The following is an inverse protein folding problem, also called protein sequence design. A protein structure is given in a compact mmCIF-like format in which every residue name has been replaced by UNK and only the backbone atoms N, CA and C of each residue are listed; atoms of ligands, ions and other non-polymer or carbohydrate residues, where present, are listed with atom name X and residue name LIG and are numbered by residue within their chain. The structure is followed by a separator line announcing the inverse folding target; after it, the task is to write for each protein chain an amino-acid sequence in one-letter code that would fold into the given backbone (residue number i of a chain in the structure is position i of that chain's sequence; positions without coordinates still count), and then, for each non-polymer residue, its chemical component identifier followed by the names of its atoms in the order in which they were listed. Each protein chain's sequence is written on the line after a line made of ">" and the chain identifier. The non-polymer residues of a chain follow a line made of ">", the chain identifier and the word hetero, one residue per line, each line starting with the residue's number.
data_IF_392946148958
#
_entry.id   IF_392946148958
#
_cell.length_a   1.000
_cell.length_b   1.000
_cell.length_c   1.000
_cell.angle_alpha   90.00
_cell.angle_beta   90.00
_cell.angle_gamma   90.00
#
_symmetry.space_group_name_H-M   'P 1'
#
loop_
_entity.id
_entity.type
_entity.pdbx_description
1 polymer ?
#
# COMPACT_ATOMS: atom_id res chain seq x y z
N UNK A 1 8.87 -8.04 -14.28
CA UNK A 1 9.27 -8.91 -15.24
C UNK A 1 8.19 -9.57 -15.92
N UNK A 2 8.53 -9.70 -17.13
CA UNK A 2 7.22 -10.11 -18.17
C UNK A 2 7.48 -11.84 -17.97
N UNK A 3 8.97 -12.14 -18.34
CA UNK A 3 9.51 -13.30 -18.87
C UNK A 3 10.39 -14.02 -17.73
N UNK A 4 10.38 -15.19 -17.41
CA UNK A 4 11.39 -16.04 -17.17
C UNK A 4 11.42 -17.56 -18.40
N UNK A 5 13.00 -17.50 -18.56
CA UNK A 5 13.00 -18.58 -19.26
C UNK A 5 14.07 -20.07 -18.24
N UNK A 6 13.85 -21.27 -17.83
CA UNK A 6 15.05 -21.64 -16.80
C UNK A 6 15.73 -22.93 -17.45
N UNK A 7 16.32 -23.21 -16.81
CA UNK A 7 17.68 -23.97 -17.14
C UNK A 7 17.76 -24.79 -16.33
N UNK A 8 18.63 -26.27 -16.16
CA UNK A 8 18.46 -27.20 -15.51
C UNK A 8 20.07 -27.76 -15.73
N UNK A 9 21.18 -27.43 -15.44
CA UNK A 9 22.39 -27.38 -15.93
C UNK A 9 22.15 -26.48 -17.86
N UNK A 10 22.75 -27.25 -18.64
CA UNK A 10 22.21 -27.08 -20.07
C UNK A 10 21.19 -27.14 -20.69
N UNK A 11 19.68 -27.67 -20.00
CA UNK A 11 18.95 -28.33 -20.65
C UNK A 11 17.93 -26.83 -20.13
N UNK A 12 17.17 -26.04 -20.90
CA UNK A 12 15.51 -25.41 -20.82
C UNK A 12 14.54 -26.47 -20.35
N UNK A 13 14.22 -26.16 -19.21
CA UNK A 13 13.14 -26.79 -18.61
C UNK A 13 11.92 -26.62 -18.72
N UNK A 14 11.68 -25.15 -18.74
CA UNK A 14 10.40 -24.40 -18.60
C UNK A 14 10.50 -23.14 -19.11
N UNK A 15 9.24 -22.47 -19.58
CA UNK A 15 9.38 -21.00 -19.74
C UNK A 15 7.82 -20.63 -19.04
N UNK A 16 8.40 -19.54 -18.33
CA UNK A 16 7.01 -18.76 -17.49
C UNK A 16 6.72 -17.34 -18.00
N UNK A 17 5.53 -17.08 -18.55
CA UNK A 17 4.72 -15.82 -18.90
C UNK A 17 3.86 -15.09 -18.11
N UNK A 18 4.09 -14.03 -17.71
CA UNK A 18 3.58 -13.18 -17.14
C UNK A 18 4.62 -13.26 -15.62
N UNK A 19 4.60 -11.57 -14.94
CA UNK A 19 5.11 -11.20 -14.13
C UNK A 19 4.86 -11.17 -12.69
N UNK A 20 3.69 -11.57 -12.12
CA UNK A 20 3.01 -10.96 -10.62
C UNK A 20 2.28 -12.20 -10.48
N UNK A 21 2.41 -13.82 -11.08
CA UNK A 21 1.77 -14.98 -10.32
C UNK A 21 3.32 -15.91 -10.33
N UNK A 22 3.10 -16.65 -9.55
CA UNK A 22 4.24 -17.66 -9.17
C UNK A 22 4.04 -18.56 -10.35
N UNK A 23 5.69 -18.98 -10.45
CA UNK A 23 5.57 -20.72 -11.48
C UNK A 23 6.07 -21.55 -10.98
N UNK A 24 6.11 -23.09 -10.79
CA UNK A 24 7.03 -23.90 -10.50
C UNK A 24 7.73 -24.65 -10.92
N UNK A 25 9.02 -25.41 -11.07
CA UNK A 25 9.81 -26.29 -11.92
C UNK A 25 10.25 -27.12 -11.27
N UNK A 26 9.74 -28.48 -11.26
CA UNK A 26 10.48 -29.68 -11.09
C UNK A 26 11.89 -29.93 -11.37
N UNK A 27 12.83 -30.05 -10.84
CA UNK A 27 14.52 -29.99 -10.79
C UNK A 27 14.68 -31.10 -10.11
N UNK A 28 15.87 -32.13 -10.75
CA UNK A 28 16.31 -32.75 -9.99
C UNK A 28 17.53 -32.54 -8.93
N UNK A 29 17.50 -32.96 -7.89
CA UNK A 29 18.68 -32.94 -7.03
C UNK A 29 19.90 -32.60 -7.40
N UNK A 30 20.94 -31.86 -6.91
CA UNK A 30 21.93 -31.07 -7.21
C UNK A 30 22.21 -31.20 -8.44
N UNK A 31 21.53 -30.00 -8.78
CA UNK A 31 21.97 -29.37 -10.73
C UNK A 31 22.19 -28.04 -9.97
N UNK A 32 22.46 -27.19 -11.13
CA UNK A 32 22.69 -25.94 -11.46
C UNK A 32 21.22 -25.45 -11.89
N UNK A 33 21.04 -24.57 -11.61
CA UNK A 33 19.71 -23.70 -12.71
C UNK A 33 20.21 -22.42 -12.83
N UNK A 34 20.17 -22.41 -14.05
CA UNK A 34 20.01 -20.86 -14.35
C UNK A 34 18.03 -20.31 -14.75
N UNK A 35 18.15 -19.15 -14.51
CA UNK A 35 16.89 -17.86 -14.93
C UNK A 35 17.42 -17.13 -15.52
N UNK A 36 16.93 -16.97 -17.09
CA UNK A 36 16.62 -16.17 -17.67
C UNK A 36 15.37 -14.93 -17.21
N UNK A 37 15.90 -13.86 -17.06
CA UNK A 37 14.82 -12.86 -16.97
C UNK A 37 14.25 -11.64 -18.12
N UNK A 38 13.92 -11.58 -18.65
CA UNK A 38 13.05 -10.26 -19.19
C UNK A 38 11.63 -9.81 -18.86
N UNK A 39 12.21 -8.29 -19.02
CA UNK A 39 11.27 -6.97 -19.19
C UNK A 39 10.82 -6.58 -20.11
N UNK A 40 11.19 -6.87 -21.45
CA UNK A 40 10.70 -6.29 -22.98
C UNK A 40 9.36 -6.01 -23.00
N UNK A 41 9.02 -5.05 -24.01
CA UNK A 41 7.56 -5.12 -24.31
C UNK A 41 7.20 -6.25 -24.76
N UNK A 42 5.88 -6.66 -24.49
CA UNK A 42 5.07 -7.91 -25.04
C UNK A 42 3.71 -7.88 -24.82
N UNK A 43 3.06 -7.75 -25.99
CA UNK A 43 1.80 -7.50 -26.00
C UNK A 43 0.69 -8.82 -26.48
N UNK A 44 1.38 -9.71 -25.56
CA UNK A 44 0.55 -11.18 -25.69
C UNK A 44 0.21 -11.78 -24.02
N UNK A 45 1.19 -10.38 -23.29
CA UNK A 45 0.96 -11.07 -21.61
C UNK A 45 0.60 -9.29 -21.02
N UNK A 46 -0.53 -9.56 -19.96
CA UNK A 46 -0.98 -8.61 -19.03
C UNK A 46 0.80 -8.13 -18.50
N UNK A 47 0.61 -6.54 -18.41
CA UNK A 47 -0.41 -5.54 -18.94
C UNK A 47 -0.19 -4.91 -20.31
N UNK A 48 0.13 -5.47 -21.32
CA UNK A 48 0.30 -5.49 -22.52
C UNK A 48 0.79 -4.44 -23.20
N UNK A 49 0.44 -3.16 -22.88
CA UNK A 49 1.11 -1.60 -23.11
C UNK A 49 2.88 -1.76 -22.90
N UNK A 50 3.12 -1.36 -24.14
CA UNK A 50 4.76 -0.90 -24.09
C UNK A 50 4.49 0.09 -22.33
N UNK A 51 6.09 -0.20 -21.57
CA UNK A 51 6.27 0.59 -20.85
C UNK A 51 6.10 1.89 -20.31
N UNK A 52 6.44 2.80 -21.30
CA UNK A 52 6.08 4.56 -21.63
C UNK A 52 4.59 4.58 -21.68
N UNK A 53 3.69 3.73 -22.18
CA UNK A 53 2.49 4.20 -22.65
C UNK A 53 2.09 3.74 -20.73
N UNK A 54 1.94 3.22 -19.95
CA UNK A 54 1.73 2.97 -18.79
C UNK A 54 1.97 4.07 -17.75
N UNK A 55 0.72 3.68 -16.72
CA UNK A 55 0.61 4.92 -16.37
C UNK A 55 1.70 4.11 -14.60
N UNK A 56 2.24 3.14 -14.84
CA UNK A 56 3.22 2.22 -13.80
C UNK A 56 3.92 1.46 -14.68
N UNK A 57 5.33 1.32 -13.55
CA UNK A 57 6.43 0.25 -14.26
C UNK A 57 6.40 -1.18 -13.68
N UNK A 58 6.38 -1.82 -14.48
CA UNK A 58 6.71 -2.97 -14.44
C UNK A 58 8.17 -3.45 -14.71
N UNK A 59 8.97 -3.82 -13.06
CA UNK A 59 10.02 -3.89 -12.86
C UNK A 59 11.20 -4.96 -13.40
N UNK A 60 12.22 -5.42 -13.89
CA UNK A 60 13.06 -6.12 -13.91
C UNK A 60 13.26 -7.13 -13.06
N UNK A 61 14.11 -8.61 -12.70
CA UNK A 61 14.62 -9.24 -11.50
C UNK A 61 14.03 -9.95 -10.89
N UNK A 62 14.53 -10.98 -9.90
CA UNK A 62 13.70 -12.07 -8.88
C UNK A 62 13.23 -10.92 -7.98
N UNK A 63 11.83 -10.27 -7.96
CA UNK A 63 11.99 -9.20 -6.71
C UNK A 63 10.71 -9.63 -5.37
N UNK A 64 9.87 -10.85 -5.85
CA UNK A 64 9.95 -12.24 -4.73
C UNK A 64 10.62 -13.41 -4.77
N UNK A 65 10.23 -13.74 -3.27
CA UNK A 65 11.10 -15.18 -3.00
C UNK A 65 11.11 -16.28 -4.07
N UNK A 66 12.30 -16.89 -3.53
CA UNK A 66 12.37 -18.13 -4.55
C UNK A 66 12.46 -19.28 -3.74
N UNK A 67 11.51 -20.56 -3.49
CA UNK A 67 11.92 -21.52 -2.61
C UNK A 67 12.44 -22.90 -3.66
N UNK A 68 13.22 -23.43 -2.66
CA UNK A 68 13.24 -24.98 -3.02
C UNK A 68 12.71 -25.71 -1.96
N UNK A 69 12.05 -26.50 -2.51
CA UNK A 69 10.41 -27.26 -2.10
C UNK A 69 11.11 -29.27 -2.23
N UNK A 70 11.37 -29.55 -0.94
CA UNK A 70 11.45 -31.16 -1.51
C UNK A 70 10.60 -31.86 -0.97
N UNK A 71 10.09 -32.65 -2.06
CA UNK A 71 8.88 -33.24 -2.00
C UNK A 71 9.26 -35.07 -2.09
N UNK A 72 8.25 -36.13 -1.64
CA UNK A 72 8.55 -37.53 -2.03
C UNK A 72 8.13 -37.59 -3.39
N UNK A 73 8.90 -38.23 -4.04
CA UNK A 73 8.86 -38.72 -5.81
C UNK A 73 7.35 -38.88 -6.51
N UNK A 74 6.49 -39.17 -5.12
CA UNK A 74 5.04 -39.44 -5.93
C UNK A 74 4.00 -38.77 -5.74
N UNK A 75 4.19 -38.18 -5.22
CA UNK A 75 3.72 -36.65 -5.30
C UNK A 75 4.04 -35.72 -6.30
N UNK A 76 3.31 -35.65 -7.22
CA UNK A 76 3.32 -34.71 -8.61
C UNK A 76 2.64 -33.29 -7.39
N UNK A 77 3.70 -32.10 -8.19
CA UNK A 77 3.09 -30.63 -7.93
C UNK A 77 1.13 -30.80 -8.34
N UNK A 78 0.39 -31.65 -7.87
CA UNK A 78 -0.61 -30.82 -8.20
C UNK A 78 -1.05 -29.90 -7.36
N UNK A 79 -1.29 -28.91 -8.32
CA UNK A 79 -1.05 -27.33 -7.46
C UNK A 79 -2.51 -27.09 -6.74
N UNK A 80 -3.08 -28.04 -5.73
CA UNK A 80 -4.56 -28.07 -4.98
C UNK A 80 -4.67 -29.02 -4.33
N UNK A 81 -4.70 -29.21 -2.83
CA UNK A 81 -5.47 -30.35 -2.54
C UNK A 81 -6.69 -29.35 -1.98
N UNK A 82 -7.99 -29.33 -2.63
CA UNK A 82 -9.32 -28.90 -2.46
C UNK A 82 -10.26 -29.87 -0.91
N UNK A 83 -10.02 -28.87 0.22
CA UNK A 83 -10.84 -29.89 0.90
C UNK A 83 -11.95 -28.38 1.30
N UNK A 84 -12.92 -29.05 0.39
CA UNK A 84 -14.27 -28.45 0.51
C UNK A 84 -15.64 -28.88 2.33
N UNK A 85 -16.21 -28.07 2.76
CA UNK A 85 -16.45 -28.47 4.05
C UNK A 85 -17.96 -28.06 3.43
N UNK A 86 -18.90 -29.06 3.66
CA UNK A 86 -20.11 -29.09 3.21
C UNK A 86 -21.39 -27.90 4.56
N UNK A 87 -21.19 -28.02 5.12
CA UNK A 87 -21.93 -27.73 6.77
C UNK A 87 -21.09 -26.51 7.25
N UNK A 88 -21.00 -24.82 6.66
CA UNK A 88 -20.72 -23.91 7.20
C UNK A 88 -21.77 -23.10 7.42
N UNK A 89 -21.69 -22.76 9.24
CA UNK A 89 -22.58 -21.73 9.45
C UNK A 89 -22.29 -20.23 9.08
N UNK A 90 -23.57 -19.70 8.53
CA UNK A 90 -23.34 -18.36 7.95
C UNK A 90 -23.37 -17.35 8.70
N UNK A 91 -22.80 -16.71 9.27
CA UNK A 91 -22.33 -15.64 9.82
C UNK A 91 -23.47 -14.11 8.83
N UNK A 92 -24.15 -13.51 9.04
CA UNK A 92 -24.45 -12.04 7.71
C UNK A 92 -23.94 -10.60 8.48
N UNK A 93 -22.96 -10.38 8.28
CA UNK A 93 -22.29 -8.68 8.55
C UNK A 93 -22.66 -8.32 7.68
N UNK A 94 -23.42 -7.14 8.13
CA UNK A 94 -23.18 -5.81 6.99
C UNK A 94 -21.89 -4.87 7.55
N UNK A 95 -21.18 -4.60 6.48
CA UNK A 95 -20.20 -4.12 6.71
C UNK A 95 -20.23 -2.37 5.71
N UNK A 96 -19.84 -1.12 6.53
CA UNK A 96 -19.65 0.03 5.61
C UNK A 96 -18.00 -0.03 5.19
N UNK A 97 -18.22 0.11 3.88
CA UNK A 97 -16.20 0.34 3.56
C UNK A 97 -16.19 1.34 3.48
N UNK A 98 -14.58 1.61 4.14
CA UNK A 98 -13.88 2.62 3.31
C UNK A 98 -12.42 2.05 2.93
N UNK A 99 -12.34 2.54 1.76
CA UNK A 99 -11.55 2.13 0.82
C UNK A 99 -10.25 2.80 0.33
N UNK A 100 -8.91 2.33 0.30
CA UNK A 100 -7.76 2.51 -0.47
C UNK A 100 -7.38 1.81 -1.95
N UNK A 101 -7.03 2.52 -2.79
CA UNK A 101 -6.60 1.92 -4.05
C UNK A 101 -5.29 2.44 -3.82
N UNK A 102 -4.51 1.08 -3.78
CA UNK A 102 -3.11 0.92 -4.13
C UNK A 102 -2.39 0.64 -5.31
N UNK A 103 -1.43 1.65 -6.04
CA UNK A 103 -0.21 0.66 -6.49
C UNK A 103 -0.14 -0.73 -6.12
N UNK A 104 0.09 -1.77 -6.37
CA UNK A 104 1.34 -2.92 -5.23
C UNK A 104 2.35 -2.13 -5.01
N UNK A 105 2.77 -2.47 -3.91
CA UNK A 105 3.89 -1.70 -3.50
C UNK A 105 5.31 -1.59 -4.29
N UNK A 106 5.85 -0.06 -4.59
CA UNK A 106 6.94 0.02 -5.29
C UNK A 106 7.44 0.57 -4.40
N UNK A 107 8.80 0.70 -4.03
CA UNK A 107 10.00 1.84 -3.22
C UNK A 107 10.86 2.56 -4.05
N UNK A 108 11.17 3.79 -3.89
CA UNK A 108 11.88 4.51 -4.53
C UNK A 108 13.42 3.24 -4.81
N UNK A 109 14.26 3.49 -5.73
CA UNK A 109 15.20 2.75 -6.17
C UNK A 109 15.13 1.35 -6.01
N UNK A 110 14.65 0.12 -5.46
CA UNK A 110 14.08 -1.05 -5.36
C UNK A 110 13.09 -1.34 -6.20
N UNK A 111 12.29 -0.47 -6.67
CA UNK A 111 10.89 -0.91 -7.12
C UNK A 111 10.19 -2.05 -6.46
N UNK A 112 9.83 -3.12 -7.12
CA UNK A 112 8.78 -4.07 -6.12
C UNK A 112 9.91 -5.31 -5.44
N UNK A 113 11.44 -5.22 -5.27
CA UNK A 113 11.83 -6.25 -4.87
C UNK A 113 12.04 -5.78 -2.99
N UNK A 114 10.54 -5.73 -2.51
CA UNK A 114 10.36 -5.34 -0.75
C UNK A 114 10.21 -6.78 -0.20
N UNK A 115 10.83 -6.67 1.47
CA UNK A 115 10.72 -7.90 2.30
C UNK A 115 9.09 -7.71 2.95
N UNK A 116 8.69 -9.25 3.51
CA UNK A 116 7.88 -9.22 3.93
C UNK A 116 7.37 -8.34 4.50
N UNK A 117 8.43 -7.87 5.53
CA UNK A 117 7.94 -6.67 6.60
C UNK A 117 7.73 -5.25 5.77
N UNK A 118 8.20 -4.98 5.04
CA UNK A 118 8.19 -3.70 4.10
C UNK A 118 6.75 -4.03 3.64
N UNK A 119 6.17 -5.29 2.69
CA UNK A 119 4.59 -5.07 2.52
C UNK A 119 3.64 -5.38 3.93
N UNK A 120 4.14 -5.69 5.35
CA UNK A 120 3.50 -5.35 6.36
C UNK A 120 2.94 -4.22 6.50
N UNK A 121 3.99 -3.60 6.57
CA UNK A 121 4.26 -2.06 7.25
C UNK A 121 3.30 -1.35 5.85
N UNK A 122 3.41 -1.65 4.74
CA UNK A 122 2.38 -0.59 4.02
C UNK A 122 1.11 -1.01 4.61
N UNK A 123 0.63 -2.37 4.48
CA UNK A 123 -0.44 -2.93 5.35
C UNK A 123 -0.99 -2.41 6.18
N UNK A 124 -0.32 -2.42 7.48
CA UNK A 124 -0.14 -1.69 8.54
C UNK A 124 -0.75 0.02 8.34
N UNK A 125 0.42 1.20 7.31
CA UNK A 125 -0.56 2.16 7.52
C UNK A 125 -1.67 2.69 6.55
N UNK A 126 -2.06 1.37 5.57
CA UNK A 126 -3.70 1.68 5.35
C UNK A 126 -4.20 0.96 6.53
N UNK A 127 -4.24 0.29 7.29
CA UNK A 127 -5.24 0.41 8.29
C UNK A 127 -4.88 1.07 9.13
N UNK A 128 -3.84 1.75 9.48
CA UNK A 128 -4.08 2.52 10.54
C UNK A 128 -4.49 3.57 10.19
N UNK A 129 -4.70 4.14 8.54
CA UNK A 129 -5.10 5.68 8.30
C UNK A 129 -6.69 5.32 8.51
N UNK A 130 -7.66 4.13 8.65
CA UNK A 130 -8.95 3.59 8.83
C UNK A 130 -8.99 3.25 7.84
N UNK A 131 -8.90 2.90 6.96
CA UNK A 131 -9.10 1.78 5.61
C UNK A 131 -9.26 0.58 6.28
N UNK A 132 -10.54 -0.27 5.76
CA UNK A 132 -10.66 -1.48 6.18
C UNK A 132 -10.86 -2.25 4.56
N UNK A 133 -10.65 -1.35 3.57
CA UNK A 133 -10.33 -2.74 2.46
C UNK A 133 -9.81 -1.82 1.53
N UNK A 134 -8.78 -2.63 0.73
CA UNK A 134 -7.95 -1.84 -0.49
C UNK A 134 -8.12 -2.59 -1.35
N UNK A 135 -8.10 -2.00 -2.52
CA UNK A 135 -7.57 -2.67 -4.18
C UNK A 135 -6.39 -2.68 -4.38
N UNK A 136 -6.13 -4.36 -4.71
CA UNK A 136 -4.32 -4.47 -5.24
C UNK A 136 -4.27 -4.13 -6.90
N UNK A 137 -4.53 -2.68 -7.18
CA UNK A 137 -4.22 -2.50 -8.57
C UNK A 137 -3.09 -2.51 -8.96
N UNK A 138 -2.88 -2.48 -10.37
CA UNK A 138 -3.70 -3.70 -11.20
C UNK A 138 -3.35 -4.70 -11.61
N UNK A 139 -3.04 -5.37 -10.07
CA UNK A 139 -1.89 -6.97 -10.47
C UNK A 139 -1.93 -7.55 -8.93
N UNK A 140 -2.28 -8.86 -9.27
CA UNK A 140 -2.08 -9.72 -7.68
C UNK A 140 -0.88 -9.19 -6.93
N UNK A 141 -0.71 -8.86 -5.56
CA UNK A 141 0.11 -8.75 -4.89
C UNK A 141 1.24 -9.75 -4.25
N UNK A 142 2.05 -9.14 -3.64
CA UNK A 142 2.54 -10.27 -3.02
C UNK A 142 2.17 -10.55 -1.67
N UNK A 143 2.12 -12.26 -1.73
CA UNK A 143 1.62 -13.23 -1.03
C UNK A 143 1.64 -12.70 0.83
N UNK A 144 2.91 -11.93 1.22
CA UNK A 144 2.97 -11.83 2.32
C UNK A 144 2.54 -10.17 2.36
N UNK A 145 1.83 -9.66 1.48
CA UNK A 145 0.82 -8.42 1.80
C UNK A 145 -0.64 -8.60 2.08
N UNK A 146 -0.92 -9.89 1.19
CA UNK A 146 -2.45 -10.60 1.60
C UNK A 146 -2.40 -11.67 2.95
N UNK A 147 -1.21 -11.61 3.70
CA UNK A 147 -0.87 -12.46 5.17
C UNK A 147 -1.07 -11.31 5.95
N UNK A 148 -0.31 -10.07 5.79
CA UNK A 148 -0.25 -9.09 6.26
C UNK A 148 -2.05 -8.08 6.52
N UNK A 149 -2.98 -8.18 5.09
CA UNK A 149 -4.02 -8.22 5.41
C UNK A 149 -5.19 -8.84 6.45
N UNK A 150 -4.88 -10.29 6.08
CA UNK A 150 -5.43 -11.26 6.86
C UNK A 150 -5.25 -10.71 8.87
N UNK A 151 -3.87 -10.85 9.12
CA UNK A 151 -3.88 -10.51 10.35
C UNK A 151 -4.34 -8.98 10.78
N UNK A 152 -4.21 -8.27 9.94
CA UNK A 152 -4.80 -6.80 9.97
C UNK A 152 -6.20 -6.47 9.95
N UNK A 153 -6.74 -7.46 10.12
CA UNK A 153 -8.20 -7.10 9.31
C UNK A 153 -8.75 -6.19 8.42
N UNK A 154 -7.49 -6.15 7.35
CA UNK A 154 -7.65 -5.30 6.21
C UNK A 154 -8.69 -6.15 4.99
N UNK A 155 -9.46 -5.72 4.31
CA UNK A 155 -10.39 -6.50 3.18
C UNK A 155 -9.82 -6.18 2.17
N UNK A 156 -9.60 -7.00 0.83
CA UNK A 156 -8.70 -7.33 -0.13
C UNK A 156 -9.56 -7.14 -1.24
N UNK A 157 -9.85 -6.50 -2.61
CA UNK A 157 -9.77 -6.34 -4.17
C UNK A 157 -8.97 -7.17 -4.56
N UNK A 158 -8.61 -8.43 -5.12
CA UNK A 158 -7.60 -8.67 -5.78
C UNK A 158 -7.77 -8.75 -7.34
N UNK A 159 -7.35 -8.15 -8.02
CA UNK A 159 -7.12 -7.97 -9.49
C UNK A 159 -6.21 -9.10 -10.24
N UNK A 160 -6.44 -8.88 -11.43
CA UNK A 160 -5.75 -9.78 -11.94
C UNK A 160 -4.63 -8.49 -12.64
N UNK A 161 -3.74 -9.01 -13.64
CA UNK A 161 -2.91 -7.72 -13.98
C UNK A 161 -3.71 -7.53 -15.50
N UNK A 162 -3.67 -5.97 -15.59
CA UNK A 162 -4.15 -5.62 -16.81
C UNK A 162 -4.42 -4.06 -16.81
N UNK A 163 -4.31 -3.16 -18.06
CA UNK A 163 -4.47 -1.46 -17.88
C UNK A 163 -4.87 -1.11 -19.16
N UNK A 164 -5.46 -0.47 -19.54
CA UNK A 164 -6.34 -0.12 -20.77
C UNK A 164 -6.21 -0.57 -21.72
N UNK A 165 -5.73 -2.15 -22.10
CA UNK A 165 -5.08 -2.80 -23.01
C UNK A 165 -6.15 -4.24 -23.51
N UNK A 166 -6.31 -4.36 -24.55
CA UNK A 166 -7.08 -5.67 -24.68
C UNK A 166 -6.78 -6.04 -26.38
N UNK A 167 -6.30 -7.56 -26.38
CA UNK A 167 -5.98 -7.60 -28.08
C UNK A 167 -6.67 -9.19 -28.47
N UNK A 168 -5.67 -9.42 -29.00
CA UNK A 168 -5.55 -10.95 -29.65
C UNK A 168 -6.17 -12.22 -28.41
N UNK A 169 -6.46 -13.48 -29.48
CA UNK A 169 -6.88 -14.60 -28.43
C UNK A 169 -5.92 -14.79 -27.43
N UNK A 170 -4.54 -14.80 -28.12
CA UNK A 170 -3.53 -15.45 -27.16
C UNK A 170 -2.91 -14.37 -25.80
N UNK A 171 -3.41 -12.92 -25.56
CA UNK A 171 -3.50 -11.82 -25.11
C UNK A 171 -4.47 -12.88 -24.17
N UNK A 172 -5.66 -12.85 -24.53
CA UNK A 172 -7.04 -12.72 -23.66
C UNK A 172 -7.19 -14.50 -23.23
N UNK A 173 -6.67 -15.44 -23.56
CA UNK A 173 -6.25 -16.31 -23.16
C UNK A 173 -5.11 -16.57 -22.13
N UNK A 174 -4.00 -16.08 -22.18
CA UNK A 174 -3.24 -15.90 -21.01
C UNK A 174 -3.85 -14.95 -19.66
N UNK A 175 -4.63 -13.69 -20.07
CA UNK A 175 -5.29 -12.93 -19.01
C UNK A 175 -6.33 -14.07 -18.29
N UNK A 176 -7.05 -14.68 -18.95
CA UNK A 176 -7.69 -15.92 -18.32
C UNK A 176 -7.16 -17.09 -17.70
N UNK A 177 -5.86 -17.45 -18.02
CA UNK A 177 -5.22 -18.04 -17.07
C UNK A 177 -4.61 -17.25 -16.09
N UNK A 178 -4.13 -16.02 -15.97
CA UNK A 178 -3.77 -14.97 -15.10
C UNK A 178 -5.31 -15.23 -13.98
N UNK A 179 -6.36 -15.43 -14.47
CA UNK A 179 -7.52 -15.39 -13.36
C UNK A 179 -7.64 -16.68 -12.35
N UNK A 180 -7.72 -17.67 -13.14
CA UNK A 180 -7.33 -18.83 -12.63
C UNK A 180 -6.35 -18.80 -12.07
N UNK A 181 -4.89 -18.79 -11.79
CA UNK A 181 -3.81 -18.57 -10.80
C UNK A 181 -3.76 -17.73 -9.77
N UNK A 182 -4.21 -16.72 -10.01
CA UNK A 182 -4.93 -15.60 -8.48
C UNK A 182 -5.57 -16.46 -7.94
N UNK A 183 -6.91 -16.81 -8.23
CA UNK A 183 -7.57 -17.34 -7.65
C UNK A 183 -7.47 -18.80 -6.93
N UNK A 184 -6.25 -19.71 -7.11
CA UNK A 184 -5.43 -20.64 -6.97
C UNK A 184 -5.00 -20.35 -5.89
N UNK A 185 -3.76 -19.49 -6.21
CA UNK A 185 -2.97 -18.96 -5.04
C UNK A 185 -3.21 -18.12 -3.83
N UNK A 186 -4.46 -17.44 -3.86
CA UNK A 186 -5.14 -16.54 -3.30
C UNK A 186 -6.27 -17.08 -2.58
N UNK A 187 -7.19 -18.09 -2.49
CA UNK A 187 -8.16 -18.27 -2.46
C UNK A 187 -8.92 -18.59 -1.06
N UNK A 188 -7.35 -18.98 -0.29
CA UNK A 188 -7.33 -19.47 1.57
C UNK A 188 -7.39 -17.82 1.84
N UNK A 189 -7.06 -16.70 1.51
CA UNK A 189 -6.92 -15.35 2.36
C UNK A 189 -8.18 -15.01 2.95
N UNK A 190 -8.44 -15.02 3.73
CA UNK A 190 -9.89 -14.81 4.40
C UNK A 190 -9.98 -12.79 4.25
N UNK A 191 -9.31 -12.12 4.21
CA UNK A 191 -9.03 -11.17 3.86
C UNK A 191 -9.63 -10.81 2.27
N UNK A 192 -9.42 -11.93 1.43
CA UNK A 192 -9.78 -11.46 -0.42
C UNK A 192 -11.36 -11.77 -0.09
N UNK A 193 -12.13 -11.23 -0.68
CA UNK A 193 -13.36 -11.16 -0.23
C UNK A 193 -13.98 -10.98 -1.72
N UNK A 194 -13.30 -10.36 -2.71
CA UNK A 194 -13.89 -9.72 -4.16
C UNK A 194 -13.10 -10.10 -5.25
N UNK A 195 -12.93 -10.62 -6.41
CA UNK A 195 -12.25 -10.76 -6.88
C UNK A 195 -12.46 -9.67 -8.70
N UNK A 196 -11.47 -8.92 -8.78
CA UNK A 196 -11.12 -8.18 -9.73
C UNK A 196 -10.86 -9.22 -10.89
N UNK A 197 -11.55 -10.21 -11.64
CA UNK A 197 -10.92 -10.97 -13.09
C UNK A 197 -11.46 -9.57 -14.10
N UNK A 198 -11.52 -8.80 -13.97
CA UNK A 198 -12.10 -7.70 -15.10
C UNK A 198 -10.06 -6.87 -15.44
N UNK A 199 -9.98 -6.97 -16.70
CA UNK A 199 -8.33 -5.96 -17.01
C UNK A 199 -8.87 -4.70 -16.63
N UNK A 200 -8.15 -3.85 -15.60
CA UNK A 200 -8.33 -2.04 -15.59
C UNK A 200 -8.74 -1.50 -16.75
N UNK A 201 -9.63 -0.93 -16.93
CA UNK A 201 -10.03 0.31 -17.90
C UNK A 201 -9.87 -0.15 -19.28
N UNK A 202 -10.30 -1.59 -19.34
CA UNK A 202 -9.67 -2.34 -20.65
C UNK A 202 -10.89 -2.72 -21.73
N UNK A 203 -11.13 -2.70 -22.94
CA UNK A 203 -12.41 -2.61 -23.55
C UNK A 203 -12.71 -4.22 -23.93
N UNK A 204 -12.72 -4.87 -22.67
CA UNK A 204 -13.26 -6.17 -23.18
C UNK A 204 -14.16 -6.73 -23.53
N UNK A 205 -14.20 -7.46 -24.56
CA UNK A 205 -15.38 -8.24 -25.28
C UNK A 205 -16.68 -8.27 -23.99
N UNK A 206 -17.69 -8.85 -24.50
CA UNK A 206 -18.68 -9.77 -23.54
C UNK A 206 -18.43 -10.99 -23.33
N UNK A 207 -17.94 -11.50 -24.61
CA UNK A 207 -17.59 -13.10 -24.40
C UNK A 207 -16.30 -13.46 -23.31
N UNK A 208 -14.71 -12.46 -23.70
CA UNK A 208 -14.28 -12.86 -22.51
C UNK A 208 -14.20 -12.13 -21.27
N UNK A 209 -15.78 -11.29 -20.73
CA UNK A 209 -15.75 -10.95 -19.44
C UNK A 209 -16.57 -12.25 -18.77
N UNK A 210 -17.90 -12.61 -19.25
CA UNK A 210 -18.79 -13.90 -19.23
C UNK A 210 -17.45 -14.86 -18.97
N UNK A 211 -16.54 -15.23 -19.35
CA UNK A 211 -15.91 -16.58 -19.31
C UNK A 211 -14.98 -16.43 -18.22
N UNK A 212 -14.08 -14.66 -18.10
CA UNK A 212 -13.74 -14.58 -16.43
C UNK A 212 -14.61 -15.14 -15.60
N UNK A 213 -15.57 -14.83 -15.59
CA UNK A 213 -16.62 -14.57 -14.29
C UNK A 213 -16.60 -15.99 -14.22
N UNK A 214 -17.09 -17.13 -15.15
CA UNK A 214 -17.40 -18.09 -15.25
C UNK A 214 -16.21 -19.13 -14.43
N UNK A 215 -15.04 -18.66 -14.84
CA UNK A 215 -13.76 -19.53 -14.39
C UNK A 215 -13.76 -18.95 -12.71
N UNK A 216 -13.80 -17.68 -12.29
CA UNK A 216 -14.16 -17.47 -10.63
C UNK A 216 -15.43 -18.68 -10.59
N UNK A 217 -16.12 -18.53 -10.90
CA UNK A 217 -17.70 -19.68 -10.15
C UNK A 217 -16.64 -21.16 -10.23
N UNK A 218 -16.11 -21.51 -11.07
CA UNK A 218 -15.79 -22.91 -11.60
C UNK A 218 -14.52 -23.16 -9.88
N UNK A 219 -13.64 -21.79 -10.02
CA UNK A 219 -12.68 -21.97 -8.75
C UNK A 219 -13.17 -22.03 -7.91
N UNK A 220 -14.22 -21.33 -7.82
CA UNK A 220 -14.61 -20.03 -6.60
C UNK A 220 -16.31 -20.35 -6.47
N UNK A 221 -17.26 -21.34 -6.33
CA UNK A 221 -18.75 -21.04 -6.27
C UNK A 221 -19.36 -19.97 -5.80
N UNK A 222 -18.69 -19.43 -4.81
CA UNK A 222 -19.50 -18.82 -4.03
C UNK A 222 -18.55 -17.58 -3.77
N UNK A 223 -17.26 -17.40 -4.61
CA UNK A 223 -16.57 -16.24 -5.00
C UNK A 223 -17.40 -14.89 -5.71
N UNK A 224 -17.13 -13.82 -5.09
CA UNK A 224 -17.47 -12.90 -5.80
C UNK A 224 -17.02 -12.09 -6.97
N UNK A 225 -17.44 -11.82 -8.26
CA UNK A 225 -16.38 -10.75 -9.14
C UNK A 225 -17.08 -9.62 -9.13
N UNK A 226 -16.01 -8.95 -9.56
CA UNK A 226 -16.25 -7.25 -9.83
C UNK A 226 -15.39 -7.00 -11.43
N UNK A 227 -15.95 -6.06 -12.04
CA UNK A 227 -15.42 -4.81 -13.61
C UNK A 227 -15.88 -3.70 -13.11
N UNK A 228 -15.28 -3.44 -14.41
CA UNK A 228 -14.99 -1.93 -14.51
C UNK A 228 -16.08 -1.30 -15.98
N UNK A 229 -16.41 -2.07 -16.32
CA UNK A 229 -17.45 -2.13 -17.42
C UNK A 229 -18.73 -2.79 -16.78
N UNK A 230 -19.76 -2.13 -17.29
CA UNK A 230 -21.14 -2.24 -16.46
C UNK A 230 -21.62 -3.01 -17.10
N UNK A 231 -21.52 -4.13 -17.78
CA UNK A 231 -22.20 -5.34 -18.38
C UNK A 231 -23.23 -6.13 -17.73
N UNK A 232 -24.65 -6.29 -18.66
CA UNK A 232 -25.45 -6.95 -17.95
C UNK A 232 -25.07 -8.31 -17.88
N UNK A 233 -25.78 -8.45 -16.66
CA UNK A 233 -25.53 -10.15 -16.27
C UNK A 233 -24.07 -10.93 -16.39
N UNK A 234 -23.31 -10.19 -16.46
CA UNK A 234 -21.87 -10.65 -15.76
C UNK A 234 -21.15 -10.50 -14.76
N UNK A 235 -20.47 -9.34 -13.70
CA UNK A 235 -19.57 -9.84 -12.88
C UNK A 235 -21.19 -9.16 -11.71
N UNK A 236 -20.62 -10.25 -10.65
CA UNK A 236 -21.39 -9.66 -9.24
C UNK A 236 -21.64 -8.28 -9.01
N UNK A 237 -19.96 -7.45 -8.92
CA UNK A 237 -20.38 -6.19 -8.41
C UNK A 237 -19.87 -5.36 -9.33
N UNK A 238 -20.46 -4.06 -9.74
CA UNK A 238 -19.68 -2.95 -10.48
C UNK A 238 -18.76 -1.77 -10.04
N UNK A 239 -17.48 -1.53 -10.74
CA UNK A 239 -16.49 -1.49 -9.58
C UNK A 239 -15.85 -0.30 -10.55
N UNK A 240 -16.87 1.02 -10.70
CA UNK A 240 -16.18 2.13 -11.55
C UNK A 240 -14.96 2.54 -11.45
N UNK A 241 -14.02 3.19 -11.93
CA UNK A 241 -13.58 4.39 -12.04
C UNK A 241 -13.79 5.75 -11.75
N UNK A 242 -13.96 6.28 -10.89
CA UNK A 242 -14.36 7.86 -10.62
C UNK A 242 -14.00 8.49 -11.77
N UNK A 243 -12.87 8.31 -12.03
CA UNK A 243 -12.23 9.46 -13.19
C UNK A 243 -12.84 9.77 -14.50
N UNK A 244 -13.71 8.75 -14.49
CA UNK A 244 -14.42 8.69 -16.12
C UNK A 244 -15.95 8.92 -15.58
N UNK A 245 -16.11 9.01 -14.54
CA UNK A 245 -17.66 10.25 -14.20
C UNK A 245 -17.50 11.52 -13.84
N UNK A 246 -18.86 11.79 -14.37
CA UNK A 246 -18.88 13.58 -15.02
C UNK A 246 -19.34 14.36 -13.57
N UNK A 247 -18.41 15.16 -12.74
CA UNK A 247 -19.01 15.99 -11.70
C UNK A 247 -19.41 16.68 -12.23
N UNK A 248 -20.55 17.37 -11.15
CA UNK A 248 -20.52 17.20 -9.71
C UNK A 248 -21.45 15.65 -9.41
N UNK A 249 -21.98 15.38 -10.39
CA UNK A 249 -23.17 14.22 -9.83
C UNK A 249 -22.05 12.86 -9.78
N UNK A 250 -20.91 12.37 -10.74
CA UNK A 250 -20.88 11.14 -10.66
C UNK A 250 -21.73 10.13 -11.23
N UNK A 251 -21.40 8.82 -9.89
CA UNK A 251 -22.30 7.92 -10.13
C UNK A 251 -23.64 8.41 -8.80
N UNK A 252 -23.78 9.27 -8.61
CA UNK A 252 -25.25 9.56 -7.54
C UNK A 252 -25.82 8.96 -7.98
N UNK A 253 -26.52 9.09 -9.56
CA UNK A 253 -27.91 9.29 -10.03
C UNK A 253 -27.84 7.63 -10.83
N UNK A 254 -26.62 6.72 -10.82
CA UNK A 254 -26.38 5.69 -11.31
C UNK A 254 -27.72 4.88 -10.74
N UNK A 255 -28.39 4.27 -12.00
CA UNK A 255 -29.81 3.02 -11.62
C UNK A 255 -28.60 2.00 -12.35
N UNK A 256 -28.88 1.11 -11.53
CA UNK A 256 -27.87 -0.59 -11.59
C UNK A 256 -29.30 -1.16 -12.85
N UNK A 257 -28.15 -1.50 -14.03
CA UNK A 257 -29.06 -2.18 -14.72
C UNK A 257 -29.77 -3.36 -14.60
N UNK A 258 -29.50 -3.83 -13.22
CA UNK A 258 -30.05 -5.09 -12.69
C UNK A 258 -29.96 -5.29 -11.41
N UNK A 259 -30.32 -4.08 -10.83
CA UNK A 259 -30.07 -4.16 -9.03
C UNK A 259 -28.85 -4.44 -8.67
N UNK A 260 -27.68 -4.02 -9.24
CA UNK A 260 -26.46 -4.56 -9.06
C UNK A 260 -25.69 -4.22 -8.36
N UNK A 261 -25.23 -4.55 -7.04
CA UNK A 261 -24.57 -3.87 -5.73
C UNK A 261 -23.03 -2.90 -7.02
N UNK A 262 -23.15 -1.78 -6.40
CA UNK A 262 -22.17 -0.37 -6.62
C UNK A 262 -21.28 -0.23 -5.68
N UNK A 263 -19.56 -0.69 -6.35
CA UNK A 263 -18.76 -0.36 -4.72
C UNK A 263 -18.17 1.45 -5.46
N UNK A 264 -18.70 1.65 -4.60
CA UNK A 264 -17.57 3.24 -4.90
C UNK A 264 -16.65 3.58 -3.79
N UNK A 265 -15.29 4.28 -3.65
CA UNK A 265 -14.96 4.78 -3.06
C UNK A 265 -15.30 5.67 -1.94
N UNK A 266 -14.79 6.16 -0.74
CA UNK A 266 -15.11 6.40 0.30
C UNK A 266 -13.86 6.46 1.07
N UNK A 267 -13.43 7.71 1.45
CA UNK A 267 -12.00 7.60 2.54
C UNK A 267 -12.16 8.29 3.88
N UNK A 268 -12.63 7.79 4.95
CA UNK A 268 -13.28 7.99 6.11
C UNK A 268 -12.58 7.39 7.00
N UNK A 269 -11.73 7.46 8.21
CA UNK A 269 -11.39 6.42 9.37
C UNK A 269 -12.35 6.52 10.25
N UNK A 270 -12.73 5.72 10.43
CA UNK A 270 -14.38 5.78 11.90
C UNK A 270 -14.30 3.94 12.52
N UNK A 271 -13.22 3.47 12.15
CA UNK A 271 -13.10 2.46 13.35
C UNK A 271 -11.22 2.10 13.81
N UNK A 272 -10.73 3.07 13.69
CA UNK A 272 -8.91 3.38 14.35
C UNK A 272 -9.50 3.85 15.66
N UNK A 273 -8.56 3.54 16.29
CA UNK A 273 -8.29 4.35 17.62
C UNK A 273 -8.75 5.77 17.62
N UNK A 274 -8.75 6.14 18.77
CA UNK A 274 -9.13 7.86 18.49
C UNK A 274 -8.14 8.41 18.04
N UNK A 275 -8.25 9.45 17.35
CA UNK A 275 -7.31 9.87 16.30
C UNK A 275 -7.56 11.74 16.55
N UNK A 276 -6.36 12.56 16.41
CA UNK A 276 -6.69 13.82 15.69
C UNK A 276 -5.51 14.30 15.53
N UNK A 277 -5.86 15.38 14.18
CA UNK A 277 -4.22 15.62 13.52
C UNK A 277 -4.88 17.45 12.92
N UNK A 278 -3.95 18.35 12.95
CA UNK A 278 -4.12 19.49 12.98
C UNK A 278 -3.23 19.27 11.66
N UNK A 279 -4.08 19.69 10.24
CA UNK A 279 -3.51 19.62 9.06
C UNK A 279 -2.67 21.43 9.07
N UNK A 280 -1.71 21.44 9.59
CA UNK A 280 -1.24 22.92 9.31
C UNK A 280 -0.32 22.52 9.77
N UNK A 281 1.16 23.68 9.54
CA UNK A 281 2.40 23.86 10.02
C UNK A 281 2.38 24.79 10.57
N UNK A 282 1.37 25.28 10.99
CA UNK A 282 1.13 26.72 11.61
C UNK A 282 2.57 27.42 11.56
N UNK A 283 2.37 28.27 10.21
CA UNK A 283 3.41 29.32 9.52
C UNK A 283 2.79 30.44 9.69
N UNK A 284 3.44 31.28 9.58
CA UNK A 284 2.91 33.07 8.81
C UNK A 284 2.22 32.99 7.37
N UNK A 285 2.55 31.35 6.87
CA UNK A 285 2.07 31.56 5.58
C UNK A 285 0.65 30.61 5.56
N UNK A 286 0.63 29.89 6.79
CA UNK A 286 -0.60 29.15 6.87
C UNK A 286 -1.66 29.62 7.15
N UNK A 287 -3.01 28.86 6.55
CA UNK A 287 -4.06 29.36 6.57
C UNK A 287 -4.91 29.18 7.85
N UNK A 288 -5.77 30.34 8.31
CA UNK A 288 -5.74 30.67 9.60
C UNK A 288 -7.54 30.28 9.44
N UNK A 289 -8.28 29.58 8.85
CA UNK A 289 -8.86 28.67 8.52
C UNK A 289 -8.44 27.36 8.86
N UNK A 290 -8.16 26.55 10.15
CA UNK A 290 -7.66 25.72 10.82
C UNK A 290 -8.69 24.46 10.37
N UNK A 291 -7.80 23.48 9.51
CA UNK A 291 -8.45 22.26 9.38
C UNK A 291 -8.04 20.87 9.86
N UNK A 292 -8.80 20.38 11.37
CA UNK A 292 -8.42 19.22 12.04
C UNK A 292 -9.37 18.34 11.96
N UNK A 293 -8.63 16.87 11.19
CA UNK A 293 -9.30 15.59 11.14
C UNK A 293 -9.26 15.02 12.29
N UNK A 294 -10.54 14.46 12.36
CA UNK A 294 -10.57 13.74 14.13
C UNK A 294 -11.64 12.86 13.51
N UNK A 295 -11.77 11.24 14.19
CA UNK A 295 -12.38 10.39 14.76
C UNK A 295 -13.19 10.47 15.65
N UNK A 296 -13.15 11.81 16.89
CA UNK A 296 -13.38 11.82 18.22
C UNK A 296 -14.86 12.82 17.68
N UNK A 297 -15.86 12.32 18.76
CA UNK A 297 -17.26 13.09 18.54
C UNK A 297 -17.09 14.76 18.65
N UNK A 298 -16.48 15.29 19.38
CA UNK A 298 -15.68 16.63 19.61
C UNK A 298 -14.76 16.90 19.83
N UNK A 299 -13.99 17.73 19.06
CA UNK A 299 -12.79 18.61 19.01
C UNK A 299 -12.61 19.82 19.82
N UNK A 300 -11.84 20.49 20.53
CA UNK A 300 -11.50 21.76 21.01
C UNK A 300 -10.06 22.13 20.42
N UNK A 301 -9.74 23.22 20.03
CA UNK A 301 -8.64 23.92 19.84
C UNK A 301 -8.33 24.96 20.08
N UNK A 302 -7.09 24.96 21.18
CA UNK A 302 -6.52 26.08 21.81
C UNK A 302 -5.89 26.81 21.17
N UNK A 303 -5.45 27.88 20.95
CA UNK A 303 -4.36 28.96 20.60
C UNK A 303 -3.57 29.37 22.25
N UNK A 304 -2.13 29.30 22.24
CA UNK A 304 -1.67 29.84 23.32
C UNK A 304 -2.78 29.97 24.57
N UNK A 305 -3.36 28.72 24.41
CA UNK A 305 -3.99 28.52 26.09
C UNK A 305 -5.41 28.80 26.19
N UNK A 306 -5.62 29.59 24.89
CA UNK A 306 -6.71 30.16 24.35
C UNK A 306 -7.61 29.60 23.93
N UNK A 307 -9.46 28.97 24.18
CA UNK A 307 -9.68 28.35 23.21
C UNK A 307 -10.66 29.13 21.94
N UNK A 308 -10.48 28.55 21.10
CA UNK A 308 -10.84 28.96 19.72
C UNK A 308 -12.77 28.37 19.57
N UNK A 309 -13.54 29.23 19.97
CA UNK A 309 -14.58 29.47 20.10
C UNK A 309 -15.55 29.15 18.38
N UNK A 310 -14.85 30.15 17.26
CA UNK A 310 -15.28 30.29 16.29
C UNK A 310 -14.60 29.07 14.96
N UNK A 311 -15.68 28.01 15.21
CA UNK A 311 -15.66 26.50 14.87
C UNK A 311 -15.93 25.84 15.33
N UNK A 312 -15.40 24.40 14.51
CA UNK A 312 -15.67 22.68 15.60
C UNK A 312 -17.81 22.63 14.82
N UNK A 313 -17.88 22.96 14.05
CA UNK A 313 -18.60 22.72 12.93
C UNK A 313 -18.28 21.93 11.80
N UNK A 314 -19.03 20.51 11.53
CA UNK A 314 -18.88 20.17 10.48
C UNK A 314 -19.34 20.58 9.66
N UNK A 315 -18.24 20.74 7.62
CA UNK A 315 -18.12 21.25 6.79
C UNK A 315 -19.94 21.00 6.23
N UNK A 316 -20.55 21.92 5.90
CA UNK A 316 -22.21 21.53 5.28
C UNK A 316 -22.20 20.43 3.83
N UNK A 317 -20.92 20.40 3.23
CA UNK A 317 -20.96 19.80 1.59
C UNK A 317 -20.59 18.64 2.13
N UNK A 318 -20.55 18.22 3.54
CA UNK A 318 -19.74 17.04 4.40
C UNK A 318 -20.90 16.53 4.83
N UNK A 319 -22.14 16.44 4.76
CA UNK A 319 -23.32 15.64 5.20
C UNK A 319 -23.21 14.26 5.44
N UNK A 320 -22.81 13.82 3.87
CA UNK A 320 -22.62 12.10 4.21
C UNK A 320 -21.65 12.06 5.04
N UNK A 321 -20.56 12.03 5.16
CA UNK A 321 -19.27 12.27 5.92
C UNK A 321 -19.48 11.63 7.34
N UNK A 322 -19.43 10.27 7.24
CA UNK A 322 -19.46 9.72 9.00
C UNK A 322 -18.58 10.79 9.81
N UNK A 323 -17.84 11.12 9.74
CA UNK A 323 -16.56 12.17 10.58
C UNK A 323 -16.06 13.30 9.55
N UNK A 324 -17.00 14.03 9.25
CA UNK A 324 -16.17 15.30 8.54
C UNK A 324 -15.22 16.18 9.57
N UNK A 325 -14.17 16.75 8.76
CA UNK A 325 -13.22 17.62 9.54
C UNK A 325 -14.05 18.67 10.72
N UNK A 326 -13.09 19.13 11.46
CA UNK A 326 -13.62 20.44 11.85
C UNK A 326 -12.64 21.88 11.51
N UNK A 327 -13.65 22.22 11.15
CA UNK A 327 -13.04 23.67 10.58
C UNK A 327 -12.77 24.64 12.25
N UNK A 328 -11.89 25.04 12.71
CA UNK A 328 -11.61 26.44 13.07
C UNK A 328 -11.00 27.74 12.45
N UNK A 329 -11.86 28.96 12.36
CA UNK A 329 -11.49 30.10 12.24
C UNK A 329 -10.69 30.89 12.89
N UNK A 330 -9.54 31.30 12.72
CA UNK A 330 -8.75 32.01 13.63
C UNK A 330 -8.69 33.63 13.16
N UNK A 331 -8.98 34.68 13.82
CA UNK A 331 -9.23 35.89 12.33
C UNK A 331 -7.81 36.46 12.27
N UNK A 332 -6.43 36.00 12.66
CA UNK A 332 -5.40 36.57 12.29
C UNK A 332 -4.26 35.03 12.40
N UNK A 333 -3.23 34.70 11.67
CA UNK A 333 -1.68 34.19 12.61
C UNK A 333 -1.56 35.01 13.32
N UNK A 334 -1.42 34.56 14.75
CA UNK A 334 -0.59 34.61 15.60
C UNK A 334 0.37 33.51 15.89
N UNK A 335 1.87 33.50 16.32
CA UNK A 335 2.67 32.52 16.40
C UNK A 335 2.65 32.08 17.94
N UNK A 336 2.80 30.91 17.54
CA UNK A 336 2.83 30.19 19.20
C UNK A 336 2.05 28.61 18.96
N UNK A 337 1.66 27.90 19.84
CA UNK A 337 1.00 26.58 20.10
C UNK A 337 -0.75 26.67 19.85
N UNK A 338 -0.82 25.31 19.06
CA UNK A 338 -2.13 25.10 18.47
C UNK A 338 -2.07 23.40 19.45
N UNK A 339 -3.37 23.31 20.40
CA UNK A 339 -3.34 22.19 21.24
C UNK A 339 -4.95 21.79 20.63
N UNK A 340 -4.72 20.30 20.09
CA UNK A 340 -5.95 20.11 19.38
C UNK A 340 -6.35 18.75 20.74
N UNK A 341 -7.56 18.58 21.33
CA UNK A 341 -7.99 17.82 22.25
C UNK A 341 -9.32 16.93 21.26
N UNK A 342 -9.46 16.09 21.45
CA UNK A 342 -10.62 14.97 20.90
C UNK A 342 -10.87 14.63 22.23
N UNK A 343 -12.49 14.53 21.88
CA UNK A 343 -13.38 13.92 23.01
C UNK A 343 -14.28 12.64 22.52
N UNK A 344 -14.62 11.88 23.48
CA UNK A 344 -15.70 10.72 22.92
C UNK A 344 -16.38 10.51 24.49
N UNK A 345 -18.00 10.51 24.41
CA UNK A 345 -18.59 10.45 25.34
C UNK A 345 -18.28 11.54 26.66
N UNK A 346 -18.07 12.81 25.81
CA UNK A 346 -17.60 13.99 27.07
C UNK A 346 -16.23 13.63 27.64
N UNK A 347 -15.32 12.63 27.48
CA UNK A 347 -13.76 13.06 28.21
C UNK A 347 -12.91 12.52 27.32
N UNK A 348 -12.06 13.38 27.47
CA UNK A 348 -10.90 13.34 26.47
C UNK A 348 -10.08 11.92 26.07
N UNK A 349 -9.44 12.11 24.81
CA UNK A 349 -8.85 10.76 24.72
C UNK A 349 -7.69 10.89 23.91
N UNK A 350 -7.63 11.62 23.16
CA UNK A 350 -6.35 12.01 22.60
C UNK A 350 -6.27 13.93 22.71
N UNK A 351 -4.57 14.04 22.33
CA UNK A 351 -4.26 15.11 22.50
C UNK A 351 -3.04 15.57 21.43
N UNK A 352 -3.09 16.45 21.13
CA UNK A 352 -2.00 16.74 19.77
C UNK A 352 -1.58 18.72 19.69
N UNK A 353 -0.70 18.78 19.64
CA UNK A 353 0.04 20.43 19.47
C UNK A 353 0.43 20.43 18.26
N UNK A 354 0.63 21.21 17.83
CA UNK A 354 1.50 22.17 16.42
C UNK A 354 1.81 23.62 16.89
N UNK A 355 3.19 23.42 17.10
CA UNK A 355 3.46 25.14 17.48
C UNK A 355 4.52 25.21 15.82
N UNK A 356 3.89 27.15 16.07
CA UNK A 356 4.78 27.76 15.01
C UNK A 356 6.81 27.34 14.65
N UNK A 357 6.85 26.75 14.04
CA UNK A 357 8.78 26.59 14.16
C UNK A 357 9.31 27.99 13.99
N UNK A 358 10.36 27.27 14.88
CA UNK A 358 11.53 28.42 15.30
C UNK A 358 12.47 28.69 13.52
N UNK A 359 13.23 29.63 13.48
CA UNK A 359 13.61 30.09 12.32
C UNK A 359 15.12 29.96 12.11
N UNK A 360 15.69 28.80 13.41
CA UNK A 360 16.80 28.34 13.50
C UNK A 360 16.66 26.84 13.52
N UNK A 361 17.30 26.18 12.49
CA UNK A 361 18.04 24.82 12.14
C UNK A 361 19.05 24.41 13.15
N UNK A 362 18.26 23.89 14.29
CA UNK A 362 19.23 23.84 15.34
C UNK A 362 19.47 21.95 15.56
N UNK A 363 18.36 20.93 15.47
CA UNK A 363 19.14 19.90 15.54
C UNK A 363 18.71 18.97 14.36
N UNK A 364 19.26 17.66 13.96
CA UNK A 364 17.98 16.64 13.36
C UNK A 364 17.57 15.61 14.15
N UNK A 365 16.75 15.39 14.28
CA UNK A 365 15.40 14.22 15.03
C UNK A 365 15.46 12.68 13.69
N UNK A 366 15.96 11.82 14.11
CA UNK A 366 16.02 10.25 12.77
C UNK A 366 14.97 9.38 13.45
N UNK A 367 13.86 8.92 12.61
CA UNK A 367 13.13 8.21 12.80
C UNK A 367 13.58 6.43 12.07
N UNK A 368 13.02 5.67 12.23
CA UNK A 368 13.34 4.30 11.99
C UNK A 368 11.21 4.02 11.28
N UNK A 369 11.52 4.39 10.01
CA UNK A 369 9.82 3.66 9.96
C UNK A 369 9.78 2.36 10.56
N UNK A 370 9.01 1.12 11.95
CA UNK A 370 9.07 0.59 11.95
C UNK A 370 7.53 0.03 12.15
N UNK A 371 6.88 0.64 11.72
CA UNK A 371 5.26 0.59 11.86
C UNK A 371 4.88 -0.69 12.51
N UNK A 372 5.41 -0.83 13.74
CA UNK A 372 4.85 -1.37 15.31
C UNK A 372 5.78 -2.83 15.24
N UNK A 373 6.61 -3.11 13.92
CA UNK A 373 7.91 -4.22 13.77
C UNK A 373 8.93 -4.22 13.85
N UNK A 374 9.07 -4.81 14.83
CA UNK A 374 10.86 -5.43 14.64
C UNK A 374 11.36 -5.35 13.86
N UNK A 375 12.88 -4.58 13.50
CA UNK A 375 13.74 -4.93 12.30
C UNK A 375 14.42 -6.29 12.44
N UNK A 376 13.78 -6.73 11.24
CA UNK A 376 14.88 -8.64 11.34
C UNK A 376 15.57 -8.39 9.92
N UNK A 377 16.56 -9.66 9.33
CA UNK A 377 17.32 -9.63 8.71
C UNK A 377 16.29 -9.64 7.81
N UNK A 378 16.75 -9.42 6.25
CA UNK A 378 16.27 -9.35 4.93
C UNK A 378 15.16 -8.29 4.92
N UNK A 379 15.25 -7.53 6.19
CA UNK A 379 14.36 -6.40 5.30
C UNK A 379 14.63 -5.19 5.09
N UNK A 380 13.48 -3.96 4.90
CA UNK A 380 13.87 -2.83 3.94
C UNK A 380 12.76 -1.63 4.97
N UNK A 381 12.84 -1.09 5.22
CA UNK A 381 12.66 -0.08 6.12
C UNK A 381 13.06 1.65 5.41
N UNK A 382 12.29 2.58 5.69
CA UNK A 382 12.55 4.02 5.65
C UNK A 382 12.52 4.89 7.09
N UNK A 383 13.79 5.45 7.10
CA UNK A 383 14.51 6.44 7.60
C UNK A 383 13.93 7.43 7.13
N UNK A 384 13.62 8.51 8.22
CA UNK A 384 13.59 9.84 8.03
C UNK A 384 14.05 10.74 8.81
N UNK A 385 15.15 11.78 8.25
CA UNK A 385 15.35 12.73 9.14
C UNK A 385 15.32 14.31 9.05
N UNK A 386 14.32 14.57 9.70
CA UNK A 386 13.56 15.88 10.52
C UNK A 386 14.61 16.45 11.04
N UNK A 387 14.64 17.68 10.09
CA UNK A 387 15.15 19.57 10.28
C UNK A 387 14.44 20.11 11.36
N UNK A 388 14.51 20.05 12.38
CA UNK A 388 14.17 20.49 13.88
C UNK A 388 14.83 22.09 14.40
N UNK A 389 14.02 22.99 15.24
CA UNK A 389 14.19 23.92 15.89
C UNK A 389 14.69 23.45 17.00
N UNK A 390 14.73 24.40 18.65
CA UNK A 390 15.14 23.91 19.36
C UNK A 390 14.07 23.08 20.45
N UNK A 391 12.89 23.15 19.83
CA UNK A 391 11.43 22.57 20.69
C UNK A 391 10.97 20.99 19.83
N UNK A 392 11.94 20.26 19.15
CA UNK A 392 11.75 19.29 18.61
C UNK A 392 10.44 19.72 17.12
N UNK A 393 10.10 21.27 16.48
CA UNK A 393 9.49 21.44 16.21
C UNK A 393 9.93 21.22 14.18
N UNK A 394 9.13 20.58 13.31
CA UNK A 394 9.94 20.65 12.27
C UNK A 394 10.39 22.08 11.39
N UNK A 395 10.83 21.96 10.96
CA UNK A 395 11.06 23.53 9.89
C UNK A 395 10.37 23.12 8.37
N UNK A 396 9.70 23.49 8.19
CA UNK A 396 9.05 23.04 6.83
C UNK A 396 9.38 23.45 5.23
N UNK A 397 10.21 24.63 5.82
CA UNK A 397 10.94 25.46 4.69
C UNK A 397 12.40 24.92 5.03
N UNK A 398 13.15 23.98 5.52
CA UNK A 398 14.16 23.46 5.50
C UNK A 398 14.36 22.24 4.38
N UNK A 399 15.43 23.06 3.67
CA UNK A 399 16.38 22.05 2.37
C UNK A 399 17.30 21.62 2.13
N UNK A 400 18.00 21.61 3.53
CA UNK A 400 19.00 20.46 4.03
C UNK A 400 19.69 19.68 2.68
N UNK A 401 20.76 19.53 2.65
CA UNK A 401 21.74 18.30 1.81
C UNK A 401 22.29 17.22 3.16
N UNK A 402 21.20 16.10 3.18
CA UNK A 402 21.17 15.18 4.57
C UNK A 402 22.18 14.21 4.19
N UNK A 403 23.27 13.79 4.89
CA UNK A 403 23.77 12.45 4.05
C UNK A 403 23.83 11.52 5.50
N UNK A 404 23.40 10.41 5.20
CA UNK A 404 23.19 8.97 6.10
C UNK A 404 24.75 8.55 6.00
N UNK A 405 24.77 8.14 6.77
CA UNK A 405 25.62 6.59 6.81
C UNK A 405 25.71 5.80 8.05
N UNK A 406 26.39 4.95 8.13
CA UNK A 406 26.46 3.44 9.14
C UNK A 406 27.62 3.18 9.72
N UNK A 407 28.09 2.84 10.83
CA UNK A 407 28.62 2.46 11.74
C UNK A 407 28.52 1.10 12.22
N UNK A 408 29.59 0.06 11.97
CA UNK A 408 29.52 -1.44 12.56
C UNK A 408 28.48 -2.26 11.61
N UNK A 409 28.10 -1.70 10.30
CA UNK A 409 27.05 -2.01 9.40
C UNK A 409 27.29 -2.99 8.30
N UNK A 410 29.39 -3.05 8.54
CA UNK A 410 29.28 -4.17 7.07
C UNK A 410 28.98 -5.82 7.34
N UNK A 411 28.80 -6.24 6.11
CA UNK A 411 28.04 -6.99 5.77
C UNK A 411 26.47 -7.25 6.90
N UNK A 412 25.48 -6.18 7.78
CA UNK A 412 24.47 -6.08 8.22
C UNK A 412 23.42 -5.41 7.59
N UNK A 413 23.96 -4.07 6.92
CA UNK A 413 23.22 -3.31 6.32
C UNK A 413 23.43 -2.73 5.39
N UNK A 414 23.11 -2.04 4.81
CA UNK A 414 23.23 -0.84 3.57
C UNK A 414 22.40 -0.06 3.44
N UNK A 415 22.20 1.09 3.33
CA UNK A 415 21.69 2.44 2.68
C UNK A 415 21.61 2.53 1.15
N UNK A 416 20.06 2.49 0.60
CA UNK A 416 19.66 2.48 -0.67
C UNK A 416 19.07 4.13 -0.93
N UNK A 417 19.34 4.76 -1.72
CA UNK A 417 19.31 5.93 -2.36
C UNK A 417 19.77 6.62 -2.73
N UNK A 418 19.15 8.21 -2.70
CA UNK A 418 20.24 9.53 -3.21
C UNK A 418 21.04 9.50 -2.05
N UNK A 419 22.60 9.75 -1.57
CA UNK A 419 23.05 10.70 -0.55
C UNK A 419 24.36 11.01 -0.46
N UNK A 420 24.41 12.39 -0.44
CA UNK A 420 23.46 13.34 0.45
C UNK A 420 22.05 13.29 -0.32
N UNK A 421 21.04 13.74 0.14
CA UNK A 421 19.50 13.64 -0.08
C UNK A 421 19.00 14.69 0.17
N UNK A 422 18.20 15.76 -0.52
CA UNK A 422 17.89 17.02 -0.37
C UNK A 422 17.15 17.34 0.65
N UNK A 423 16.60 17.56 1.53
CA UNK A 423 15.22 17.48 2.47
C UNK A 423 14.36 18.22 1.99
N UNK A 424 12.81 18.23 1.60
CA UNK A 424 11.32 18.65 1.30
C UNK A 424 10.79 18.50 2.42
N UNK A 425 10.13 19.94 2.52
CA UNK A 425 9.42 19.94 3.74
C UNK A 425 10.24 20.14 5.08
N UNK A 426 11.60 20.21 5.17
CA UNK A 426 12.10 19.83 6.38
C UNK A 426 12.37 18.49 6.73
N UNK A 427 12.19 17.21 6.25
CA UNK A 427 12.28 15.95 5.94
C UNK A 427 13.44 15.42 4.89
N UNK A 428 14.38 14.74 5.16
CA UNK A 428 14.85 13.88 4.55
C UNK A 428 14.84 12.57 4.05
N UNK A 429 14.77 11.32 3.57
CA UNK A 429 14.53 9.61 3.66
C UNK A 429 15.58 9.46 3.22
N UNK A 430 15.78 8.03 3.51
CA UNK A 430 16.51 7.19 2.83
C UNK A 430 16.07 5.24 3.36
N UNK A 431 16.40 4.31 2.40
CA UNK A 431 16.01 3.62 2.57
C UNK A 431 17.18 2.33 3.40
N UNK A 432 16.89 1.81 4.48
CA UNK A 432 17.64 0.89 5.43
C UNK A 432 17.26 -0.45 5.00
N UNK A 433 18.04 -1.22 4.23
CA UNK A 433 18.25 -2.83 3.87
C UNK A 433 19.45 -3.53 4.57
N UNK A 434 18.46 -4.43 5.63
CA UNK A 434 19.50 -5.68 6.24
C UNK A 434 19.50 -6.78 5.38
N UNK A 435 20.72 -7.07 5.82
CA UNK A 435 21.23 -8.72 4.97
C UNK A 435 20.63 -10.17 5.66
N UNK A 436 21.04 -10.78 5.19
CA UNK A 436 20.73 -12.44 5.93
C UNK A 436 21.89 -12.55 7.23
N UNK A 437 22.90 -11.41 7.76
CA UNK A 437 23.36 -11.80 9.29
C UNK A 437 22.99 -10.93 9.87
N UNK A 438 23.14 -10.66 11.20
CA UNK A 438 22.53 -10.05 12.04
C UNK A 438 24.18 -9.72 12.84
N UNK A 439 24.29 -8.43 13.18
CA UNK A 439 25.51 -7.80 13.99
C UNK A 439 25.12 -8.26 15.51
N UNK A 440 26.69 -8.63 16.19
CA UNK A 440 26.36 -9.05 17.59
C UNK A 440 25.92 -8.38 18.35
N UNK A 441 25.89 -6.66 18.35
CA UNK A 441 25.37 -6.17 19.41
C UNK A 441 23.93 -4.86 18.61
N UNK A 442 24.87 -4.08 18.05
CA UNK A 442 23.90 -3.11 17.37
C UNK A 442 24.61 -2.21 16.08
N UNK A 443 24.03 -1.85 15.29
CA UNK A 443 24.70 -1.04 14.38
C UNK A 443 24.06 0.42 14.47
N UNK A 444 25.34 1.54 14.06
CA UNK A 444 24.76 2.83 14.07
C UNK A 444 24.34 3.54 12.94
N UNK A 445 23.24 4.24 12.98
CA UNK A 445 22.70 5.20 11.94
C UNK A 445 23.36 6.98 12.42
N UNK A 446 24.06 7.19 11.57
CA UNK A 446 24.14 8.99 11.39
C UNK A 446 23.70 9.20 10.48
N UNK A 447 22.89 10.90 10.60
CA UNK A 447 22.72 11.50 10.14
C UNK A 447 23.22 13.36 9.98
N UNK A 448 23.42 13.67 8.74
CA UNK A 448 24.17 14.82 9.11
C UNK A 448 23.81 16.32 8.22
N UNK A 449 23.65 17.49 8.54
CA UNK A 449 22.87 18.24 7.64
C UNK A 449 23.71 18.81 7.15
N UNK A 450 23.48 19.51 6.11
CA UNK A 450 25.11 20.84 5.56
C UNK A 450 24.93 21.87 6.25
N UNK A 451 23.67 22.45 7.01
CA UNK A 451 23.66 23.54 7.71
C UNK A 451 24.02 23.56 9.59
N UNK A 452 24.02 22.19 9.57
CA UNK A 452 23.81 22.15 11.21
C UNK A 452 25.19 21.18 11.43
N UNK A 453 25.39 22.21 12.84
CA UNK A 453 27.11 21.68 12.74
C UNK A 453 27.17 19.94 13.98
N UNK A 454 26.00 19.64 14.61
CA UNK A 454 25.96 18.55 15.28
C UNK A 454 25.52 17.26 14.40
N UNK A 455 25.97 16.25 13.95
CA UNK A 455 25.32 15.07 13.97
C UNK A 455 24.24 13.99 14.76
N UNK A 456 23.34 13.70 14.31
CA UNK A 456 22.13 12.86 14.96
C UNK A 456 22.60 11.49 14.93
N UNK A 457 22.43 10.63 15.61
CA UNK A 457 22.90 9.24 15.63
C UNK A 457 22.04 8.49 16.51
N UNK A 458 21.40 7.28 15.74
CA UNK A 458 20.64 6.35 16.41
C UNK A 458 21.01 5.09 16.66
N UNK A 459 21.21 4.19 17.35
CA UNK A 459 21.66 2.48 17.69
C UNK A 459 20.51 1.66 17.04
N UNK A 460 20.97 0.77 15.88
CA UNK A 460 19.55 -0.11 15.41
C UNK A 460 19.94 -1.38 16.14
N UNK A 461 18.70 -2.24 16.86
CA UNK A 461 18.76 -3.66 17.73
C UNK A 461 18.14 -4.42 15.98
N UNK A 462 18.39 -5.31 16.28
CA UNK A 462 18.08 -6.81 15.79
C UNK A 462 17.29 -7.44 16.23
N UNK A 463 16.07 -8.35 15.96
CA UNK A 463 15.26 -9.14 16.51
C UNK A 463 15.22 -10.35 15.95
N UNK A 464 15.47 -11.28 17.30
CA UNK A 464 15.84 -12.94 16.67
C UNK A 464 14.29 -13.44 15.62
#
# INVERSE_FOLDING_TARGET
>A
MHEADVWVDSLHVGRHLGGYLPFYIEIPSGRNITVRLRNTDNSLISPGKNLFALDFNYYGGLYRHVWLLRKPAHLRFDRHIRIQYENISRAQVTLRVQFSVIHTPKYPYVGYALSDQAQYRDAYKIKKAGFNLVRCSHYPPSPAFLDACDRLGLLVINSIPGWQFFSNETFQKNSLDDVREMLRRDCNHPSVFLWEASLNESPMTKEFMARAHAIVKEELSHGLTSGWLDEENIYDVFTPARQHGQPPDYYKNYRAKNNKPLLLAESQCTSCAPMIFIASYWTNSSNTSVTVYSNCEHVELQLNGERIMNGGKQQHDSSHLLRPPYIFNIDRYIPGRLDATGFISGKAVVRIHQSTPGNIRHHLNIEIDLSGQSLTTKDLVFVYAYICDHNDTVIPNADDLITFSLLNARNYALLIGDNPVRAEAGIASILLKTTNKRPVDFITLIARASTIEHQETRRIFYVS
#
